data_IF_519553273879
#
_entry.id   IF_519553273879
#
_cell.length_a   1.000
_cell.length_b   1.000
_cell.length_c   1.000
_cell.angle_alpha   90.00
_cell.angle_beta   90.00
_cell.angle_gamma   90.00
#
_symmetry.space_group_name_H-M   'P 1'
#
loop_
_entity.id
_entity.type
_entity.pdbx_description
1 polymer ?
#
# COMPACT_ATOMS: atom_id res chain seq x y z
N UNK A 1 3.13 -17.13 -13.40
CA UNK A 1 3.14 -17.33 -15.33
C UNK A 1 2.45 -16.15 -15.63
N UNK A 2 3.03 -14.99 -15.78
CA UNK A 2 2.58 -14.09 -16.89
C UNK A 2 1.93 -14.33 -17.87
N UNK A 3 0.23 -13.91 -18.11
CA UNK A 3 -0.31 -14.24 -18.91
C UNK A 3 0.05 -14.35 -20.28
N UNK A 4 0.58 -15.17 -21.19
CA UNK A 4 0.87 -15.63 -22.32
C UNK A 4 -0.03 -14.71 -23.18
N UNK A 5 -0.83 -14.16 -23.44
CA UNK A 5 -1.94 -13.42 -24.52
C UNK A 5 -0.49 -12.56 -25.08
N UNK A 6 -0.84 -12.92 -26.50
CA UNK A 6 0.29 -11.89 -27.38
C UNK A 6 -0.06 -10.50 -27.57
N UNK A 7 -0.34 -9.43 -26.86
CA UNK A 7 -1.01 -8.01 -26.91
C UNK A 7 -0.61 -7.44 -28.34
N UNK A 8 -1.46 -6.76 -29.19
CA UNK A 8 -0.89 -5.58 -30.07
C UNK A 8 0.18 -4.10 -29.88
N UNK A 9 0.28 -4.49 -28.16
CA UNK A 9 1.24 -3.28 -27.82
C UNK A 9 1.73 -4.14 -26.87
N UNK A 10 3.26 -4.26 -26.81
CA UNK A 10 3.76 -5.03 -25.80
C UNK A 10 3.43 -4.26 -24.11
N UNK A 11 3.28 -5.60 -23.44
CA UNK A 11 2.78 -5.33 -21.84
C UNK A 11 4.13 -4.83 -21.19
N UNK A 12 4.90 -3.66 -20.83
CA UNK A 12 5.96 -3.13 -20.08
C UNK A 12 5.52 -2.96 -18.77
N UNK A 13 4.52 -3.66 -17.69
CA UNK A 13 4.04 -3.71 -16.53
C UNK A 13 4.74 -5.15 -15.85
N UNK A 14 4.76 -4.86 -14.90
CA UNK A 14 4.99 -6.12 -13.63
C UNK A 14 4.04 -5.95 -12.73
N UNK A 15 3.76 -7.35 -12.40
CA UNK A 15 2.83 -7.87 -12.09
C UNK A 15 2.56 -8.74 -10.58
N UNK A 16 2.13 -8.62 -9.42
CA UNK A 16 2.01 -9.62 -8.64
C UNK A 16 0.70 -10.86 -8.82
N UNK A 17 1.00 -12.02 -8.47
CA UNK A 17 0.23 -13.06 -8.86
C UNK A 17 0.06 -13.90 -7.37
N UNK A 18 -1.85 -14.29 -7.25
CA UNK A 18 -1.54 -14.83 -6.35
C UNK A 18 -2.90 -14.32 -5.97
N UNK A 19 -4.46 -15.14 -5.91
CA UNK A 19 -5.79 -15.28 -5.91
C UNK A 19 -5.49 -14.53 -3.94
N UNK A 20 -6.07 -13.60 -3.76
CA UNK A 20 -6.32 -13.54 -2.44
C UNK A 20 -5.40 -13.62 -1.32
N UNK A 21 -4.25 -13.21 -2.16
CA UNK A 21 -2.93 -12.88 -1.19
C UNK A 21 -2.87 -11.85 -1.15
N UNK A 22 -1.98 -11.45 0.55
CA UNK A 22 -1.30 -10.29 0.90
C UNK A 22 -0.46 -9.92 0.36
N UNK A 23 -0.50 -8.67 -0.79
CA UNK A 23 0.26 -7.96 -1.77
C UNK A 23 0.98 -6.91 -0.97
N UNK A 24 1.95 -7.05 -1.26
CA UNK A 24 3.12 -5.51 -1.15
C UNK A 24 3.94 -4.64 -2.22
N UNK A 25 3.48 -3.76 -2.28
CA UNK A 25 4.20 -2.61 -3.26
C UNK A 25 4.81 -1.60 -2.66
N UNK A 26 5.89 -0.98 -3.43
CA UNK A 26 6.21 -0.15 -3.40
C UNK A 26 6.76 0.82 -4.61
N UNK A 27 6.16 2.18 -4.99
CA UNK A 27 6.96 2.38 -5.86
C UNK A 27 8.19 3.29 -5.64
N UNK A 28 8.45 4.04 -4.38
CA UNK A 28 9.63 4.10 -4.27
C UNK A 28 10.45 3.25 -3.12
N UNK A 29 11.43 2.94 -3.17
CA UNK A 29 12.05 1.67 -1.70
C UNK A 29 11.54 2.45 -0.56
N UNK A 30 11.36 1.67 0.38
CA UNK A 30 11.05 2.12 1.59
C UNK A 30 10.15 2.89 1.95
N UNK A 31 9.18 2.92 1.22
CA UNK A 31 7.39 3.47 1.64
C UNK A 31 6.55 3.01 2.40
N UNK A 32 6.92 1.32 2.49
CA UNK A 32 6.34 0.99 3.32
C UNK A 32 7.20 0.25 4.63
N UNK A 33 6.47 0.72 5.97
CA UNK A 33 7.58 0.50 7.43
C UNK A 33 7.36 -1.22 7.43
N UNK A 34 8.12 -1.83 7.58
CA UNK A 34 8.27 -3.39 7.78
C UNK A 34 7.14 -3.90 8.99
N UNK A 35 7.09 -2.94 10.27
CA UNK A 35 7.14 -3.61 11.53
C UNK A 35 5.61 -3.06 11.94
N UNK A 36 4.93 -1.77 11.46
CA UNK A 36 3.86 -1.08 11.41
C UNK A 36 2.79 -0.47 10.63
N UNK A 37 1.51 -0.95 10.23
CA UNK A 37 0.83 0.04 9.56
C UNK A 37 0.60 1.07 9.30
N UNK A 38 0.73 1.94 11.01
CA UNK A 38 0.30 3.16 11.82
C UNK A 38 1.58 3.66 11.79
N UNK A 39 2.53 4.16 11.68
CA UNK A 39 3.37 4.52 12.36
C UNK A 39 3.11 6.16 12.70
N UNK A 40 3.90 7.16 13.57
CA UNK A 40 3.66 8.33 14.10
C UNK A 40 4.35 8.86 12.93
N UNK A 41 5.46 8.78 12.04
CA UNK A 41 6.14 9.12 11.25
C UNK A 41 6.44 8.49 10.13
N UNK A 42 5.39 8.43 9.03
CA UNK A 42 5.64 7.59 7.88
C UNK A 42 6.52 8.08 7.52
N UNK A 43 7.19 7.28 5.95
CA UNK A 43 8.47 7.38 5.29
C UNK A 43 7.86 8.51 4.28
N UNK A 44 8.53 9.21 3.73
CA UNK A 44 8.58 10.56 2.94
C UNK A 44 7.64 11.12 3.33
N UNK A 45 6.59 11.60 4.43
CA UNK A 45 5.31 12.07 4.77
C UNK A 45 4.36 11.97 4.39
N UNK A 46 4.18 10.30 3.97
CA UNK A 46 3.11 9.96 3.65
C UNK A 46 1.98 9.58 4.30
N UNK A 47 0.57 9.86 3.76
CA UNK A 47 -0.23 9.98 4.71
C UNK A 47 -1.05 7.98 5.13
N UNK A 48 -0.84 7.45 5.69
CA UNK A 48 -1.36 6.01 5.79
C UNK A 48 -2.92 6.09 6.14
N UNK A 49 -3.24 5.31 5.21
CA UNK A 49 -5.25 5.42 4.97
C UNK A 49 -5.39 3.84 4.95
N UNK A 50 -6.24 3.23 5.51
CA UNK A 50 -6.68 2.18 5.84
C UNK A 50 -8.27 1.89 4.63
N UNK A 51 -8.71 0.92 3.68
CA UNK A 51 -9.60 0.48 2.95
C UNK A 51 -9.98 -1.04 3.43
N UNK A 52 -11.52 -1.22 3.97
CA UNK A 52 -11.84 -1.70 4.29
C UNK A 52 -13.20 -2.77 3.73
N UNK A 53 -12.58 -3.60 2.93
CA UNK A 53 -14.24 -4.11 2.32
C UNK A 53 -14.96 -4.97 2.98
N UNK A 54 -14.48 -5.54 3.86
CA UNK A 54 -15.11 -6.71 5.32
C UNK A 54 -15.68 -5.88 6.58
N UNK A 55 -16.53 -6.05 7.03
CA UNK A 55 -16.44 -6.10 8.39
C UNK A 55 -15.44 -6.35 9.43
N UNK A 56 -15.16 -5.51 10.48
CA UNK A 56 -14.03 -5.81 10.99
C UNK A 56 -14.28 -7.29 12.28
N UNK A 57 -15.15 -7.05 12.63
CA UNK A 57 -15.90 -8.29 13.37
C UNK A 57 -15.85 -9.56 12.90
N UNK A 58 -15.56 -9.71 11.44
CA UNK A 58 -15.34 -10.45 10.78
C UNK A 58 -15.02 -12.15 11.73
N UNK A 59 -15.22 -13.44 12.15
CA UNK A 59 -15.18 -14.24 13.07
C UNK A 59 -13.69 -15.22 12.54
N UNK A 60 -13.92 -15.06 11.54
CA UNK A 60 -12.86 -16.11 10.78
C UNK A 60 -11.75 -14.81 9.91
N UNK A 61 -10.38 -15.48 9.55
CA UNK A 61 -9.74 -14.61 9.11
C UNK A 61 -9.66 -14.16 7.19
N UNK A 62 -9.85 -15.47 7.25
CA UNK A 62 -10.07 -15.49 5.69
C UNK A 62 -10.65 -14.59 5.03
N UNK A 63 -12.34 -14.66 5.14
CA UNK A 63 -13.11 -13.50 4.34
C UNK A 63 -12.31 -12.14 4.80
N UNK A 64 -11.26 -11.62 5.36
CA UNK A 64 -11.20 -10.09 6.12
C UNK A 64 -10.62 -9.61 5.15
N UNK A 65 -10.98 -8.76 4.21
CA UNK A 65 -10.43 -7.89 3.45
C UNK A 65 -9.80 -6.74 3.46
N UNK A 66 -8.50 -6.22 3.52
CA UNK A 66 -8.28 -4.76 3.92
C UNK A 66 -7.26 -4.50 3.01
N UNK A 67 -6.84 -3.61 2.72
CA UNK A 67 -5.53 -2.82 2.08
C UNK A 67 -5.04 -1.78 2.92
N UNK A 68 -3.67 -1.68 3.17
CA UNK A 68 -2.87 -0.74 3.90
C UNK A 68 -2.69 0.70 2.51
N UNK A 69 -2.83 1.83 2.37
CA UNK A 69 -2.19 3.12 1.33
C UNK A 69 -1.46 3.79 1.95
N UNK A 70 -0.31 3.95 1.84
CA UNK A 70 0.88 4.98 1.76
C UNK A 70 0.77 6.28 0.86
N UNK A 71 -0.03 7.34 0.86
CA UNK A 71 -0.60 8.17 -0.44
C UNK A 71 0.07 9.35 0.19
N UNK A 72 0.17 10.50 -1.08
CA UNK A 72 0.02 11.74 -1.01
C UNK A 72 -1.46 12.22 -0.12
N UNK A 73 -1.39 12.78 0.74
CA UNK A 73 -2.85 13.52 1.04
C UNK A 73 -3.38 14.57 0.50
N UNK A 74 -4.55 15.06 0.62
CA UNK A 74 -4.96 16.38 0.10
C UNK A 74 -3.47 16.98 1.02
N UNK A 75 -3.30 18.11 0.60
CA UNK A 75 -2.28 19.40 1.19
C UNK A 75 -2.33 19.45 2.79
N UNK A 76 -1.87 19.11 3.26
CA UNK A 76 -2.50 18.94 5.03
C UNK A 76 -1.05 19.70 5.09
N UNK A 77 -1.44 21.32 5.50
CA UNK A 77 -0.40 22.91 5.41
C UNK A 77 0.78 22.05 6.67
N UNK A 78 1.87 22.28 5.82
CA UNK A 78 3.17 22.35 6.69
C UNK A 78 2.86 22.11 8.35
N UNK A 79 2.94 20.55 8.12
CA UNK A 79 3.37 19.85 9.60
C UNK A 79 4.66 20.52 9.94
N UNK A 80 5.51 21.64 10.17
CA UNK A 80 7.35 22.43 9.88
C UNK A 80 7.82 20.96 10.30
N UNK A 81 8.89 21.34 9.01
CA UNK A 81 9.60 20.04 9.40
C UNK A 81 10.55 20.65 10.37
N UNK A 82 10.50 20.04 11.62
CA UNK A 82 11.63 19.86 12.79
C UNK A 82 13.02 19.01 11.92
N UNK A 83 14.12 19.87 11.62
CA UNK A 83 15.73 19.16 11.19
C UNK A 83 16.02 19.26 12.46
N UNK A 84 16.43 17.53 12.49
CA UNK A 84 17.42 17.61 13.83
C UNK A 84 18.09 18.44 14.13
N UNK A 85 19.27 19.19 14.71
CA UNK A 85 20.44 19.36 14.94
C UNK A 85 21.72 18.39 14.79
#
# INVERSE_FOLDING_TARGET
MAPVTTFAVEDTYSYLNGFNSYHQSEAIPNAILVVINTPQKNAFGLQTERISNTSFANPIREPNLQTWLYRVGPFRGLQRIHAPG
#
